data_IF_148426226879
#
_entry.id   IF_148426226879
#
_cell.length_a   1.000
_cell.length_b   1.000
_cell.length_c   1.000
_cell.angle_alpha   90.00
_cell.angle_beta   90.00
_cell.angle_gamma   90.00
#
_symmetry.space_group_name_H-M   'P 1'
#
loop_
_entity.id
_entity.type
_entity.pdbx_description
1 polymer ?
#
# COMPACT_ATOMS: atom_id res chain seq x y z
N UNK A 1 4.62 -30.68 -9.64
CA UNK A 1 5.32 -31.61 -9.37
C UNK A 1 4.24 -33.01 -8.56
N UNK A 2 4.53 -34.18 -9.32
CA UNK A 2 3.54 -35.23 -9.02
C UNK A 2 3.81 -36.19 -7.37
N UNK A 3 4.98 -35.54 -7.07
CA UNK A 3 5.55 -36.61 -6.12
C UNK A 3 5.71 -34.91 -4.74
N UNK A 4 5.37 -35.26 -3.44
CA UNK A 4 5.12 -34.64 -2.42
C UNK A 4 6.30 -35.14 -1.52
N UNK A 5 6.56 -34.55 -0.24
CA UNK A 5 6.59 -35.33 1.01
C UNK A 5 5.76 -35.41 1.70
N UNK A 6 5.51 -36.43 2.29
CA UNK A 6 4.44 -36.47 3.54
C UNK A 6 4.80 -37.17 4.70
N UNK A 7 4.30 -36.47 6.34
CA UNK A 7 5.06 -36.13 7.44
C UNK A 7 4.54 -37.35 7.94
N UNK A 8 4.95 -38.44 8.67
CA UNK A 8 4.99 -39.31 9.62
C UNK A 8 3.54 -38.96 10.57
N UNK A 9 2.94 -39.81 11.11
CA UNK A 9 1.59 -39.71 11.99
C UNK A 9 1.78 -39.59 13.35
N UNK A 10 2.44 -38.05 13.48
CA UNK A 10 2.68 -37.22 14.67
C UNK A 10 2.30 -35.65 14.34
N UNK A 11 2.04 -35.12 15.47
CA UNK A 11 1.15 -33.94 15.09
C UNK A 11 2.66 -32.33 14.97
N UNK A 12 3.79 -33.00 16.12
CA UNK A 12 4.91 -32.24 15.95
C UNK A 12 5.72 -32.68 14.89
N UNK A 13 6.66 -31.81 14.04
CA UNK A 13 7.17 -33.06 12.71
C UNK A 13 8.74 -32.19 12.98
N UNK A 14 9.74 -32.58 12.16
CA UNK A 14 10.80 -32.06 11.61
C UNK A 14 11.54 -32.49 10.06
N UNK A 15 11.20 -31.76 9.04
CA UNK A 15 11.84 -31.96 7.79
C UNK A 15 13.28 -30.82 8.12
N UNK A 16 14.30 -32.11 7.29
CA UNK A 16 15.82 -31.28 7.11
C UNK A 16 16.50 -31.35 5.96
N UNK A 17 17.12 -30.53 5.39
CA UNK A 17 17.57 -30.56 4.30
C UNK A 17 19.40 -30.56 4.53
N UNK A 18 19.73 -30.95 4.07
CA UNK A 18 21.25 -31.14 3.84
C UNK A 18 21.37 -30.55 2.50
N UNK A 19 22.44 -30.02 2.75
CA UNK A 19 22.70 -28.88 1.39
C UNK A 19 24.21 -29.50 0.74
N UNK A 20 24.95 -30.76 1.34
CA UNK A 20 25.51 -31.55 1.28
C UNK A 20 27.28 -30.68 1.87
N UNK A 21 26.87 -29.62 1.28
CA UNK A 21 28.15 -28.38 1.84
C UNK A 21 27.43 -27.24 2.41
N UNK A 22 27.93 -26.07 3.32
CA UNK A 22 27.89 -24.95 3.44
C UNK A 22 27.57 -24.29 2.08
N UNK A 23 26.09 -23.13 2.15
CA UNK A 23 26.02 -22.41 1.07
C UNK A 23 25.22 -21.00 1.41
N UNK A 24 25.44 -20.04 0.73
CA UNK A 24 24.56 -19.11 1.20
C UNK A 24 23.26 -18.75 0.16
N UNK A 25 22.68 -18.38 0.77
CA UNK A 25 21.04 -18.44 0.30
C UNK A 25 20.45 -17.20 1.10
N UNK A 26 19.51 -16.32 0.24
CA UNK A 26 18.73 -15.04 0.79
C UNK A 26 17.33 -15.52 0.93
N UNK A 27 17.16 -16.63 0.91
CA UNK A 27 15.50 -16.93 0.97
C UNK A 27 14.91 -18.38 0.55
N UNK A 28 13.88 -18.81 1.07
CA UNK A 28 13.37 -20.02 0.81
C UNK A 28 11.83 -19.63 0.16
N UNK A 29 11.33 -20.54 -0.95
CA UNK A 29 10.08 -20.71 -1.17
C UNK A 29 9.52 -21.99 -1.06
N UNK A 30 8.19 -22.33 -0.78
CA UNK A 30 7.44 -23.80 -0.08
C UNK A 30 6.32 -23.79 -0.14
N UNK A 31 6.19 -24.86 -1.37
CA UNK A 31 4.89 -25.44 -1.71
C UNK A 31 4.02 -26.67 -0.81
N UNK A 32 3.16 -25.84 -0.04
CA UNK A 32 2.45 -27.00 0.43
C UNK A 32 1.70 -27.77 -0.19
N UNK A 33 1.35 -29.14 0.25
CA UNK A 33 0.02 -30.10 -0.81
C UNK A 33 -1.09 -29.26 0.33
N UNK A 34 -2.26 -29.04 -0.53
CA UNK A 34 -3.60 -28.23 -0.22
C UNK A 34 -4.03 -29.06 1.03
N UNK A 35 -4.59 -28.45 2.27
CA UNK A 35 -4.71 -29.18 3.44
C UNK A 35 -3.79 -29.87 4.23
N UNK A 36 -2.49 -29.89 4.13
CA UNK A 36 -1.52 -30.34 4.29
C UNK A 36 -0.59 -29.47 5.27
N UNK A 37 -0.50 -27.60 4.78
CA UNK A 37 0.06 -27.41 5.03
C UNK A 37 0.66 -27.20 6.96
N UNK A 38 1.63 -26.48 7.09
CA UNK A 38 2.04 -26.03 8.48
C UNK A 38 1.24 -24.72 8.93
N UNK A 39 0.69 -24.41 9.79
CA UNK A 39 0.14 -22.63 9.82
C UNK A 39 1.14 -22.14 10.78
N UNK A 40 1.88 -22.94 11.48
CA UNK A 40 2.62 -22.60 12.74
C UNK A 40 4.27 -24.01 12.42
N UNK A 41 5.61 -23.00 12.34
CA UNK A 41 6.48 -23.72 12.00
C UNK A 41 8.16 -22.63 12.46
N UNK A 42 8.72 -23.23 12.78
CA UNK A 42 10.12 -22.39 13.05
C UNK A 42 10.97 -22.97 11.69
N UNK A 43 12.08 -22.00 11.50
CA UNK A 43 12.91 -22.74 10.05
C UNK A 43 14.31 -22.49 10.67
N UNK A 44 15.20 -23.18 10.63
CA UNK A 44 16.66 -23.18 11.44
C UNK A 44 17.27 -23.46 10.40
N UNK A 45 18.58 -23.05 10.53
CA UNK A 45 20.05 -23.17 9.99
C UNK A 45 20.38 -23.91 11.10
N UNK A 46 21.47 -24.62 10.45
CA UNK A 46 23.06 -25.35 10.83
C UNK A 46 23.95 -25.24 10.28
N UNK A 47 25.63 -25.33 10.40
CA UNK A 47 26.88 -25.17 9.95
C UNK A 47 26.89 -27.05 9.91
N UNK A 48 26.66 -27.83 11.28
CA UNK A 48 27.31 -29.10 11.35
C UNK A 48 25.75 -30.37 12.01
N UNK A 49 24.59 -29.66 11.94
CA UNK A 49 23.50 -30.76 11.77
C UNK A 49 23.45 -31.25 13.56
N UNK A 50 23.79 -30.23 14.26
CA UNK A 50 23.57 -30.06 15.78
C UNK A 50 23.63 -29.00 16.29
N UNK A 51 24.33 -27.82 16.23
CA UNK A 51 23.66 -26.59 16.64
C UNK A 51 23.27 -25.73 15.77
N UNK A 52 21.71 -25.44 16.24
CA UNK A 52 20.88 -24.64 15.49
C UNK A 52 20.81 -22.98 15.86
N UNK A 53 20.08 -22.14 14.67
CA UNK A 53 19.93 -21.00 15.11
C UNK A 53 18.76 -20.63 14.25
N UNK A 54 17.65 -19.97 14.98
CA UNK A 54 16.06 -19.59 14.34
C UNK A 54 16.84 -19.12 13.33
N UNK A 55 16.31 -18.99 12.32
CA UNK A 55 16.35 -18.24 11.07
C UNK A 55 14.86 -17.39 10.90
N UNK A 56 13.84 -17.70 11.59
CA UNK A 56 12.60 -17.51 10.65
C UNK A 56 11.25 -18.34 11.75
N UNK A 57 10.48 -17.75 12.31
CA UNK A 57 9.09 -18.13 12.88
C UNK A 57 7.72 -17.56 12.02
N UNK A 58 6.85 -18.65 11.51
CA UNK A 58 5.78 -18.66 10.52
C UNK A 58 4.69 -19.43 12.10
N UNK A 59 3.78 -18.04 12.42
CA UNK A 59 2.55 -18.72 13.33
C UNK A 59 1.52 -18.68 12.54
N UNK A 60 1.13 -18.36 11.71
CA UNK A 60 -0.13 -17.81 10.95
C UNK A 60 0.21 -18.53 9.58
N UNK A 61 0.94 -19.37 9.34
CA UNK A 61 0.88 -19.78 7.34
C UNK A 61 -0.63 -19.85 7.17
N UNK A 62 -0.93 -19.65 5.63
CA UNK A 62 -2.32 -20.43 5.09
C UNK A 62 -2.00 -21.08 3.95
N UNK A 63 -0.96 -21.26 4.05
CA UNK A 63 -0.58 -22.49 3.06
C UNK A 63 -0.61 -22.09 1.83
N UNK A 64 -0.50 -23.25 0.67
CA UNK A 64 0.07 -22.80 -0.60
C UNK A 64 1.21 -22.53 -1.01
N UNK A 65 2.05 -20.99 -1.09
CA UNK A 65 3.14 -20.91 -1.39
C UNK A 65 3.20 -19.75 -0.15
N UNK A 66 4.65 -20.34 0.52
CA UNK A 66 5.31 -19.29 1.72
C UNK A 66 6.44 -18.95 1.03
N UNK A 67 6.03 -17.59 1.12
CA UNK A 67 8.12 -17.15 0.71
C UNK A 67 8.67 -16.56 2.13
N UNK A 68 9.92 -16.91 2.45
CA UNK A 68 10.43 -16.66 3.30
C UNK A 68 11.81 -15.85 2.96
N UNK A 69 11.53 -14.96 3.30
CA UNK A 69 12.86 -14.34 3.48
C UNK A 69 13.93 -14.52 4.84
N UNK A 70 15.18 -15.15 4.64
CA UNK A 70 16.38 -15.57 5.40
C UNK A 70 17.40 -14.94 4.89
N UNK A 71 17.40 -13.74 4.95
CA UNK A 71 18.56 -12.60 4.93
C UNK A 71 19.91 -13.38 5.70
N UNK A 72 21.47 -12.99 5.00
CA UNK A 72 22.33 -13.11 5.71
C UNK A 72 22.41 -14.59 6.02
N UNK A 73 21.94 -15.65 5.18
CA UNK A 73 22.20 -16.52 5.66
C UNK A 73 23.44 -17.65 4.96
N UNK A 74 24.43 -18.47 5.77
CA UNK A 74 25.39 -19.20 5.29
C UNK A 74 24.82 -20.52 6.12
N UNK A 75 24.67 -21.79 5.19
CA UNK A 75 24.31 -23.06 6.32
C UNK A 75 24.57 -24.17 5.47
N UNK A 76 24.66 -25.39 6.11
CA UNK A 76 24.63 -26.66 5.36
C UNK A 76 23.39 -27.44 5.80
N UNK A 77 22.75 -27.20 6.64
CA UNK A 77 21.26 -27.53 6.79
C UNK A 77 20.57 -26.51 7.35
N UNK A 78 19.08 -26.67 6.66
CA UNK A 78 18.10 -25.94 6.59
C UNK A 78 16.75 -27.02 7.41
N UNK A 79 16.39 -27.23 8.65
CA UNK A 79 15.30 -27.22 9.15
C UNK A 79 13.88 -26.60 9.22
N UNK A 80 12.82 -27.31 8.84
CA UNK A 80 11.53 -26.81 9.19
C UNK A 80 11.07 -27.68 10.60
N UNK A 81 10.99 -26.89 11.23
CA UNK A 81 10.33 -27.93 12.61
C UNK A 81 9.28 -27.39 12.90
N UNK A 82 7.93 -28.21 12.04
CA UNK A 82 6.42 -28.16 12.28
C UNK A 82 5.51 -28.30 13.75
N UNK A 83 4.86 -27.58 13.78
CA UNK A 83 3.92 -27.57 15.15
C UNK A 83 2.48 -27.50 15.16
N UNK A 84 1.79 -26.90 13.97
CA UNK A 84 0.16 -26.81 14.05
C UNK A 84 0.22 -26.43 12.73
N UNK A 85 -1.29 -27.22 11.96
CA UNK A 85 -1.86 -26.50 10.86
C UNK A 85 -3.28 -27.42 11.08
N UNK A 86 -3.93 -27.03 9.90
CA UNK A 86 -5.09 -27.80 10.10
C UNK A 86 -5.56 -29.34 9.69
N UNK A 87 -4.20 -30.18 9.91
CA UNK A 87 -4.06 -31.25 9.61
C UNK A 87 -3.19 -32.14 11.00
N UNK A 88 -3.06 -33.32 10.92
CA UNK A 88 -2.37 -33.52 11.46
C UNK A 88 -0.76 -34.13 10.93
N UNK A 89 -1.42 -34.34 10.05
CA UNK A 89 0.14 -34.38 8.91
C UNK A 89 0.71 -33.34 7.95
N UNK A 90 1.68 -33.09 7.43
CA UNK A 90 2.25 -32.06 6.90
C UNK A 90 2.96 -32.34 5.24
N UNK A 91 2.20 -31.95 4.52
CA UNK A 91 3.06 -32.41 3.31
C UNK A 91 3.81 -30.85 2.37
N UNK A 92 5.11 -31.70 2.08
CA UNK A 92 5.29 -30.82 1.10
C UNK A 92 5.30 -31.22 0.12
N UNK A 93 5.55 -30.15 -1.33
CA UNK A 93 5.51 -30.50 -2.56
C UNK A 93 7.02 -30.36 -2.83
N UNK A 94 7.87 -29.11 -2.62
CA UNK A 94 8.84 -28.30 -2.74
C UNK A 94 9.25 -27.50 -2.00
N UNK A 95 10.16 -27.19 -1.98
CA UNK A 95 11.29 -26.15 -1.41
C UNK A 95 12.60 -25.73 -1.82
N UNK A 96 12.26 -24.82 -2.64
CA UNK A 96 13.15 -23.74 -3.26
C UNK A 96 13.88 -22.55 -3.11
N UNK A 97 15.22 -23.08 -2.40
CA UNK A 97 16.41 -22.14 -1.72
C UNK A 97 16.50 -20.89 -2.91
N UNK A 98 16.54 -19.56 -2.77
CA UNK A 98 16.82 -18.21 -3.35
C UNK A 98 17.82 -18.01 -3.06
N UNK A 99 18.45 -17.05 -4.39
CA UNK A 99 19.62 -16.64 -4.32
C UNK A 99 19.54 -15.64 -3.33
N UNK A 100 20.62 -14.75 -2.44
CA UNK A 100 21.22 -13.62 -1.88
C UNK A 100 20.13 -12.50 -2.47
N UNK A 101 20.09 -12.17 -3.56
CA UNK A 101 19.35 -11.17 -3.76
C UNK A 101 17.73 -11.53 -3.64
N UNK A 102 17.12 -11.99 -3.18
CA UNK A 102 15.88 -12.84 -2.86
C UNK A 102 15.32 -11.82 -1.82
N UNK A 103 15.99 -11.66 -1.03
CA UNK A 103 15.20 -10.87 0.03
C UNK A 103 16.69 -10.00 0.94
N UNK A 104 17.67 -9.15 -0.11
CA UNK A 104 19.09 -8.69 0.75
C UNK A 104 18.20 -7.48 1.22
N UNK A 105 17.33 -7.25 0.72
CA UNK A 105 16.46 -5.77 1.91
C UNK A 105 14.97 -5.98 1.77
N UNK A 106 14.29 -5.20 2.56
CA UNK A 106 12.92 -5.90 2.16
C UNK A 106 12.37 -5.05 1.14
N UNK A 107 12.56 -4.00 0.44
CA UNK A 107 12.44 -4.18 -0.96
C UNK A 107 12.95 -4.82 -1.91
N UNK A 108 13.50 -5.73 -2.18
CA UNK A 108 14.53 -6.53 -2.98
C UNK A 108 13.41 -7.81 -2.72
N UNK A 109 12.96 -8.42 -1.58
CA UNK A 109 11.95 -9.43 -1.04
C UNK A 109 10.52 -9.10 -1.88
N UNK A 110 9.79 -7.39 -1.80
CA UNK A 110 9.24 -7.72 -2.63
C UNK A 110 8.90 -7.69 -4.09
N UNK A 111 10.39 -7.24 -4.74
CA UNK A 111 10.50 -7.08 -5.79
C UNK A 111 10.48 -8.71 -6.51
N UNK A 112 10.72 -9.50 -5.46
CA UNK A 112 11.04 -10.86 -6.01
C UNK A 112 9.86 -11.63 -5.86
N UNK A 113 8.93 -11.13 -4.84
CA UNK A 113 7.57 -11.70 -4.93
C UNK A 113 6.65 -11.33 -6.32
N UNK A 114 6.92 -9.93 -6.28
CA UNK A 114 6.08 -9.00 -7.58
C UNK A 114 6.40 -9.78 -8.67
N UNK A 115 7.74 -10.15 -8.96
CA UNK A 115 8.18 -11.02 -10.57
C UNK A 115 7.77 -12.17 -10.72
N UNK A 116 7.13 -13.01 -9.69
CA UNK A 116 6.81 -14.16 -9.57
C UNK A 116 5.14 -14.13 -9.38
N UNK A 117 4.05 -13.09 -9.20
CA UNK A 117 2.79 -12.67 -8.69
C UNK A 117 2.60 -12.56 -9.44
N UNK A 118 0.98 -12.30 -10.30
CA UNK A 118 0.22 -11.41 -11.21
C UNK A 118 0.47 -10.33 -10.99
N UNK A 119 0.65 -9.60 -12.42
CA UNK A 119 0.82 -7.85 -12.38
C UNK A 119 -0.05 -7.32 -11.73
N UNK A 120 0.11 -6.16 -10.87
CA UNK A 120 -1.31 -5.68 -10.30
C UNK A 120 -1.53 -5.66 -8.67
N UNK A 121 -0.42 -7.17 -8.42
CA UNK A 121 -0.48 -7.66 -7.17
C UNK A 121 0.19 -7.00 -5.80
N UNK A 122 1.18 -5.95 -6.41
CA UNK A 122 1.99 -5.39 -6.02
C UNK A 122 1.55 -3.37 -6.57
N UNK A 123 2.28 -2.21 -5.52
CA UNK A 123 2.66 -1.24 -6.55
C UNK A 123 3.47 -1.76 -7.65
N UNK A 124 3.16 -0.96 -9.14
CA UNK A 124 3.90 -0.68 -9.76
C UNK A 124 5.79 -0.53 -9.96
N UNK A 125 6.17 0.29 -8.57
CA UNK A 125 7.31 0.98 -8.20
C UNK A 125 8.02 -0.27 -7.82
N UNK A 126 7.49 -2.08 -7.99
CA UNK A 126 7.85 -3.31 -7.48
C UNK A 126 8.39 -4.04 -8.47
N UNK A 127 7.64 -3.90 -9.80
CA UNK A 127 7.28 -4.83 -10.57
C UNK A 127 8.70 -4.13 -12.22
N UNK A 128 9.64 -3.21 -11.60
CA UNK A 128 10.22 -2.53 -12.96
C UNK A 128 9.55 -1.31 -13.22
N UNK A 129 8.43 -0.77 -13.17
CA UNK A 129 7.81 0.33 -14.07
C UNK A 129 8.18 1.52 -13.00
N UNK A 130 8.19 2.16 -14.08
CA UNK A 130 8.49 3.81 -13.44
C UNK A 130 7.03 4.52 -12.79
N UNK A 131 7.07 4.21 -11.66
CA UNK A 131 5.32 5.17 -10.88
C UNK A 131 5.74 6.96 -11.36
N UNK A 132 4.71 7.49 -11.76
CA UNK A 132 4.60 8.72 -11.05
C UNK A 132 3.71 9.16 -9.93
N UNK A 133 3.73 9.98 -9.45
CA UNK A 133 3.04 10.61 -8.27
C UNK A 133 3.27 12.13 -8.00
N UNK A 134 2.54 12.80 -7.63
CA UNK A 134 2.09 14.29 -6.84
C UNK A 134 1.84 14.37 -5.69
N UNK A 135 2.35 15.43 -5.24
CA UNK A 135 2.50 15.87 -3.30
C UNK A 135 0.67 16.28 -3.07
N UNK A 136 0.59 15.82 -1.64
CA UNK A 136 -0.58 16.66 -0.79
C UNK A 136 -0.23 16.91 0.26
N UNK A 137 -0.74 18.57 0.55
CA UNK A 137 -0.09 19.05 1.61
C UNK A 137 -0.74 20.72 1.24
N UNK A 138 -0.33 20.94 2.64
CA UNK A 138 -1.35 22.87 3.48
C UNK A 138 0.28 23.10 2.64
N UNK A 139 -0.20 24.60 2.65
CA UNK A 139 0.92 25.88 2.40
C UNK A 139 1.59 25.47 3.87
N UNK A 140 3.10 25.59 3.79
CA UNK A 140 3.50 25.88 5.08
C UNK A 140 3.33 24.52 6.07
N UNK A 141 3.15 23.43 5.69
CA UNK A 141 2.93 22.07 6.60
C UNK A 141 3.90 21.29 6.78
N UNK A 142 3.96 20.65 7.86
CA UNK A 142 4.90 20.04 8.67
C UNK A 142 4.66 18.28 7.50
N UNK A 143 3.73 18.05 7.27
CA UNK A 143 3.65 16.88 6.55
C UNK A 143 2.93 16.88 5.35
N UNK A 144 3.36 15.78 4.46
CA UNK A 144 3.42 15.69 2.63
C UNK A 144 2.60 14.33 2.55
N UNK A 145 1.37 13.94 2.30
CA UNK A 145 0.87 12.67 1.77
C UNK A 145 1.38 12.84 0.01
N UNK A 146 1.57 11.99 -0.54
CA UNK A 146 1.43 11.75 -1.96
C UNK A 146 0.29 10.77 -2.32
N UNK A 147 -0.29 10.66 -3.90
CA UNK A 147 -1.49 10.33 -4.65
C UNK A 147 -0.38 9.73 -5.80
N UNK A 148 -0.35 8.50 -6.05
CA UNK A 148 0.31 8.26 -7.23
C UNK A 148 -0.10 8.23 -8.65
N UNK A 149 -0.24 7.76 -9.73
CA UNK A 149 -0.74 7.92 -10.85
C UNK A 149 -2.13 6.37 -10.88
N UNK A 150 -1.72 5.64 -10.06
CA UNK A 150 -2.60 4.60 -9.93
C UNK A 150 -3.98 4.50 -8.77
N UNK A 151 -3.61 5.47 -8.33
CA UNK A 151 -4.67 6.32 -7.36
C UNK A 151 -4.64 5.89 -5.80
N UNK A 152 -3.18 4.80 -5.76
CA UNK A 152 -2.97 4.95 -4.59
C UNK A 152 -2.21 5.98 -4.04
N UNK A 153 -2.81 6.37 -2.30
CA UNK A 153 -2.19 7.23 -1.67
C UNK A 153 -1.75 7.16 -0.22
N UNK A 154 -0.27 7.48 -0.36
CA UNK A 154 0.76 7.51 1.02
C UNK A 154 0.23 8.33 2.10
N UNK A 155 -0.02 7.78 3.22
CA UNK A 155 -0.63 8.96 4.18
C UNK A 155 0.47 9.73 4.93
N UNK A 156 1.81 10.12 4.20
CA UNK A 156 2.74 10.94 5.45
C UNK A 156 4.44 10.19 4.41
N UNK A 157 5.41 10.97 4.76
CA UNK A 157 6.49 10.85 4.39
C UNK A 157 6.99 9.36 4.96
N UNK A 158 6.94 8.43 4.18
CA UNK A 158 7.51 6.96 4.95
C UNK A 158 6.65 6.28 5.37
N UNK A 159 5.48 6.15 4.91
CA UNK A 159 4.11 5.28 5.51
C UNK A 159 3.56 5.17 4.39
N UNK A 160 2.34 4.64 4.98
CA UNK A 160 1.65 3.09 4.42
C UNK A 160 1.11 3.68 3.16
N UNK A 161 0.51 3.03 2.41
CA UNK A 161 -0.52 3.72 1.27
C UNK A 161 -1.83 2.95 1.68
N UNK A 162 -3.07 3.94 0.95
CA UNK A 162 -4.29 3.30 0.99
C UNK A 162 -4.40 2.83 -0.69
N UNK A 163 -4.77 1.88 -1.19
CA UNK A 163 -4.59 1.94 -2.40
C UNK A 163 -6.22 0.82 -2.85
N UNK A 164 -6.66 1.37 -3.71
CA UNK A 164 -8.33 1.21 -4.31
C UNK A 164 -8.29 0.00 -5.20
N UNK A 165 -9.10 -0.87 -5.11
CA UNK A 165 -9.07 -2.55 -5.64
C UNK A 165 -10.75 -2.59 -5.66
N UNK A 166 -11.46 -3.20 -6.85
CA UNK A 166 -13.09 -3.07 -6.93
C UNK A 166 -13.16 -4.67 -7.68
N UNK A 167 -14.07 -5.21 -6.76
CA UNK A 167 -14.53 -6.78 -7.09
C UNK A 167 -15.66 -6.67 -7.36
N UNK A 168 -15.73 -7.38 -9.12
CA UNK A 168 -17.37 -7.38 -9.36
C UNK A 168 -17.36 -8.53 -10.42
N UNK A 169 -18.39 -9.73 -10.56
CA UNK A 169 -18.30 -10.61 -11.19
C UNK A 169 -17.39 -11.68 -10.74
N UNK A 170 -17.28 -11.54 -9.55
CA UNK A 170 -15.68 -12.85 -9.12
C UNK A 170 -14.10 -12.37 -9.05
N UNK A 171 -13.82 -11.39 -10.11
CA UNK A 171 -13.09 -10.71 -10.32
C UNK A 171 -12.47 -9.56 -9.59
N UNK A 172 -11.07 -9.29 -9.26
CA UNK A 172 -10.56 -8.56 -8.59
C UNK A 172 -10.01 -7.43 -9.90
N UNK A 173 -10.18 -6.11 -9.93
CA UNK A 173 -9.74 -5.21 -10.61
C UNK A 173 -8.77 -4.47 -9.97
N UNK A 174 -7.70 -4.08 -10.49
CA UNK A 174 -6.02 -3.45 -10.01
C UNK A 174 -5.90 -2.55 -11.41
N UNK A 175 -5.23 -1.68 -10.89
CA UNK A 175 -4.19 -0.50 -11.58
C UNK A 175 -3.64 -1.48 -12.99
N UNK A 176 -3.45 -2.31 -13.02
CA UNK A 176 -2.99 -2.87 -14.03
C UNK A 176 -4.29 -3.19 -15.16
N UNK A 177 -5.45 -3.69 -14.44
CA UNK A 177 -6.65 -3.98 -15.25
C UNK A 177 -7.45 -2.90 -16.01
N UNK A 178 -7.33 -1.42 -16.10
CA UNK A 178 -7.31 -0.06 -16.12
C UNK A 178 -6.58 0.46 -16.91
N UNK A 179 -7.29 1.37 -17.81
CA UNK A 179 -6.56 2.68 -17.92
C UNK A 179 -6.88 4.12 -16.79
N UNK A 180 -6.09 4.76 -16.71
CA UNK A 180 -5.40 5.53 -15.85
C UNK A 180 -5.45 6.82 -16.56
N UNK A 181 -6.17 7.78 -16.60
CA UNK A 181 -6.40 9.40 -16.53
C UNK A 181 -6.39 10.41 -14.96
N UNK A 182 -4.90 11.15 -15.36
CA UNK A 182 -4.76 12.02 -14.07
C UNK A 182 -5.24 13.60 -14.66
N UNK A 183 -5.90 14.52 -13.15
CA UNK A 183 -6.62 15.77 -13.60
C UNK A 183 -6.26 16.52 -12.47
N UNK A 184 -5.65 17.75 -12.61
CA UNK A 184 -6.21 19.02 -11.55
C UNK A 184 -7.59 18.97 -11.40
N UNK A 185 -8.09 19.46 -10.21
CA UNK A 185 -9.41 20.45 -10.19
C UNK A 185 -8.65 22.07 -10.73
N UNK A 186 -9.85 22.12 -11.52
CA UNK A 186 -9.84 23.09 -12.24
C UNK A 186 -9.18 23.52 -13.34
N UNK A 187 -7.79 22.31 -13.60
CA UNK A 187 -6.80 22.44 -14.26
C UNK A 187 -5.49 22.85 -13.77
N UNK A 188 -5.55 23.48 -12.58
CA UNK A 188 -4.43 23.71 -11.53
C UNK A 188 -3.95 23.74 -10.13
N UNK A 189 -5.05 23.58 -9.76
CA UNK A 189 -5.54 22.99 -8.35
C UNK A 189 -4.90 21.84 -7.91
N UNK A 190 -4.01 21.79 -6.82
CA UNK A 190 -3.35 20.90 -6.21
C UNK A 190 -4.25 20.26 -4.98
N UNK A 191 -5.37 19.75 -6.03
CA UNK A 191 -6.41 18.64 -5.90
C UNK A 191 -6.52 17.69 -6.36
N UNK A 192 -5.59 16.51 -6.86
CA UNK A 192 -5.21 15.46 -7.68
C UNK A 192 -6.62 14.56 -7.79
N UNK A 193 -6.69 14.20 -9.15
CA UNK A 193 -7.79 12.89 -9.05
C UNK A 193 -6.89 12.28 -9.97
N UNK A 194 -7.21 10.94 -10.16
CA UNK A 194 -6.79 9.59 -10.83
C UNK A 194 -8.31 8.67 -11.34
N UNK A 195 -8.49 9.15 -12.15
CA UNK A 195 -9.86 8.37 -12.94
C UNK A 195 -9.36 6.75 -13.59
N UNK A 196 -9.88 5.88 -13.22
CA UNK A 196 -9.62 4.51 -13.71
C UNK A 196 -11.20 4.39 -14.61
N UNK A 197 -10.77 3.85 -15.96
CA UNK A 197 -11.65 3.29 -16.85
C UNK A 197 -11.53 1.94 -17.18
N UNK A 198 -12.71 1.00 -16.85
CA UNK A 198 -12.95 -0.19 -17.62
C UNK A 198 -14.18 -0.30 -18.19
N UNK A 199 -14.61 -1.15 -18.91
CA UNK A 199 -15.82 -1.23 -19.13
C UNK A 199 -16.97 -1.69 -18.86
N UNK A 200 -17.01 -1.99 -17.30
CA UNK A 200 -17.77 -2.00 -16.62
C UNK A 200 -18.14 -0.76 -15.37
N UNK A 201 -17.21 -0.50 -15.41
CA UNK A 201 -16.74 0.83 -14.17
C UNK A 201 -15.96 1.79 -14.87
N UNK A 202 -16.39 2.77 -14.10
CA UNK A 202 -15.23 4.37 -13.57
C UNK A 202 -15.26 4.44 -12.09
N UNK A 203 -13.78 4.40 -11.37
CA UNK A 203 -13.25 5.11 -10.45
C UNK A 203 -12.63 6.18 -10.20
N UNK A 204 -13.13 7.02 -9.62
CA UNK A 204 -12.39 8.41 -9.33
C UNK A 204 -11.97 8.59 -8.13
N UNK A 205 -10.35 8.80 -7.82
CA UNK A 205 -9.64 8.70 -6.59
C UNK A 205 -9.95 10.02 -6.65
N UNK A 206 -9.78 11.01 -5.65
CA UNK A 206 -9.29 12.51 -5.18
C UNK A 206 -8.76 12.67 -3.84
N UNK A 207 -7.70 13.52 -3.79
CA UNK A 207 -7.07 13.42 -2.40
C UNK A 207 -6.55 15.20 -2.27
N UNK A 208 -6.88 15.45 -0.96
CA UNK A 208 -6.21 16.76 -0.64
C UNK A 208 -6.07 17.17 0.56
N UNK A 209 -5.90 18.10 1.29
CA UNK A 209 -5.55 18.45 2.74
C UNK A 209 -6.59 19.09 3.16
N UNK A 210 -6.80 19.43 4.30
CA UNK A 210 -7.26 20.39 4.55
C UNK A 210 -7.06 20.66 6.11
N UNK A 211 -7.32 21.56 7.08
CA UNK A 211 -7.30 22.11 8.25
C UNK A 211 -6.31 23.36 8.16
N UNK A 212 -5.51 23.06 9.10
CA UNK A 212 -4.40 23.98 9.36
C UNK A 212 -2.80 23.48 9.59
N UNK A 213 -2.10 23.97 9.34
CA UNK A 213 -0.69 23.23 10.20
C UNK A 213 -0.22 22.45 11.27
N UNK A 214 -1.27 22.69 12.04
CA UNK A 214 -1.15 22.11 13.27
C UNK A 214 -2.35 21.19 13.44
N UNK A 215 -3.85 21.41 12.74
CA UNK A 215 -4.58 20.61 12.66
C UNK A 215 -5.01 20.13 10.92
N UNK A 216 -4.14 19.24 10.54
CA UNK A 216 -3.86 18.65 9.19
C UNK A 216 -4.03 17.46 8.92
N UNK A 217 -5.44 17.36 7.99
CA UNK A 217 -6.17 16.56 7.82
C UNK A 217 -5.61 15.78 6.30
N UNK A 218 -5.79 14.85 5.80
CA UNK A 218 -5.54 14.20 4.32
C UNK A 218 -6.80 14.05 4.24
N UNK A 219 -7.57 13.71 3.19
CA UNK A 219 -8.65 13.55 2.58
C UNK A 219 -8.54 12.69 1.31
N UNK A 220 -8.61 11.66 1.12
CA UNK A 220 -9.08 10.83 0.15
C UNK A 220 -10.02 10.40 -0.10
N UNK A 221 -11.03 10.78 -1.04
CA UNK A 221 -12.31 10.32 -1.89
C UNK A 221 -12.27 9.09 -2.87
N UNK A 222 -13.49 8.37 -3.02
CA UNK A 222 -13.25 7.49 -3.76
C UNK A 222 -14.81 7.09 -4.52
N UNK A 223 -15.06 7.40 -5.59
CA UNK A 223 -16.14 7.53 -6.62
C UNK A 223 -16.11 6.62 -7.53
N UNK A 224 -16.91 5.45 -7.19
CA UNK A 224 -17.33 3.99 -8.03
C UNK A 224 -18.28 4.70 -8.87
N UNK A 225 -18.83 4.34 -10.43
CA UNK A 225 -19.69 4.49 -10.98
C UNK A 225 -19.86 2.99 -11.88
N UNK A 226 -21.36 2.88 -11.90
CA UNK A 226 -21.49 1.83 -12.89
C UNK A 226 -21.58 2.25 -14.50
N UNK A 227 -20.88 1.77 -15.17
CA UNK A 227 -20.97 2.69 -16.64
C UNK A 227 -21.36 1.59 -17.34
N UNK A 228 -21.65 0.40 -17.18
CA UNK A 228 -22.22 -0.72 -17.70
C UNK A 228 -24.01 -0.44 -17.83
N UNK A 229 -24.34 -1.30 -18.83
CA UNK A 229 -26.17 -1.42 -18.89
C UNK A 229 -26.78 -2.25 -18.37
N UNK A 230 -26.41 -2.71 -16.77
CA UNK A 230 -27.25 -3.62 -16.53
C UNK A 230 -26.90 -3.09 -14.75
N UNK A 231 -27.73 -3.68 -14.03
CA UNK A 231 -27.38 -3.21 -12.37
C UNK A 231 -26.37 -4.86 -11.68
N UNK A 232 -25.20 -4.05 -11.14
CA UNK A 232 -24.52 -4.72 -10.74
C UNK A 232 -23.84 -4.79 -9.28
N UNK A 233 -23.39 -6.01 -8.59
CA UNK A 233 -22.70 -5.87 -7.62
C UNK A 233 -21.14 -5.51 -7.68
N UNK A 234 -20.93 -4.72 -6.96
CA UNK A 234 -19.38 -3.86 -6.88
C UNK A 234 -18.95 -4.13 -5.82
N UNK A 235 -17.86 -4.60 -5.16
CA UNK A 235 -17.04 -4.13 -3.89
C UNK A 235 -16.32 -3.45 -4.26
N UNK A 236 -16.04 -1.66 -3.59
CA UNK A 236 -14.97 -1.31 -3.22
C UNK A 236 -14.08 -1.32 -2.28
N UNK A 237 -13.13 -2.40 -2.54
CA UNK A 237 -12.01 -2.34 -1.43
C UNK A 237 -11.07 -1.60 -1.54
N UNK A 238 -10.79 -0.62 -0.15
CA UNK A 238 -9.78 -0.04 0.40
C UNK A 238 -8.38 -0.63 0.98
N UNK A 239 -7.19 -0.93 0.46
CA UNK A 239 -6.34 -1.38 1.36
C UNK A 239 -5.12 -0.93 1.62
N UNK A 240 -5.14 -1.11 3.28
CA UNK A 240 -4.09 -0.80 3.78
C UNK A 240 -2.85 -1.34 4.01
N UNK A 241 -1.75 -0.79 2.64
CA UNK A 241 -0.45 -1.42 2.67
C UNK A 241 0.51 -1.29 3.31
N UNK A 242 1.33 -1.96 3.41
CA UNK A 242 2.81 -1.50 4.06
C UNK A 242 3.66 -1.13 2.84
N UNK A 243 3.41 -0.40 1.79
CA UNK A 243 4.16 0.31 0.61
C UNK A 243 4.11 1.89 0.42
N UNK A 244 4.72 2.71 0.60
CA UNK A 244 5.00 3.81 0.11
C UNK A 244 4.65 4.26 -1.43
N UNK A 245 4.17 5.00 -1.73
CA UNK A 245 3.41 5.79 -3.11
C UNK A 245 5.15 6.07 -3.87
N UNK A 246 5.94 6.25 -2.77
CA UNK A 246 7.21 6.59 -3.38
C UNK A 246 8.05 5.27 -3.64
N UNK A 247 8.69 5.21 -4.62
CA UNK A 247 9.27 3.46 -4.99
C UNK A 247 10.44 3.48 -4.33
N UNK A 248 10.62 2.58 -4.72
CA UNK A 248 11.83 1.76 -3.98
C UNK A 248 13.10 2.05 -5.13
N UNK A 249 13.22 2.56 -5.96
CA UNK A 249 13.85 3.12 -7.48
C UNK A 249 14.21 5.02 -6.73
N UNK A 250 13.74 5.60 -5.73
CA UNK A 250 14.00 6.61 -5.23
C UNK A 250 14.61 6.23 -3.96
N UNK A 251 15.31 6.66 -3.44
CA UNK A 251 16.30 6.80 -2.62
C UNK A 251 17.58 7.25 -2.22
N UNK A 252 17.43 8.65 -2.25
CA UNK A 252 18.86 9.39 -1.47
C UNK A 252 18.63 9.80 -0.62
N UNK A 253 17.32 10.06 0.19
CA UNK A 253 17.69 10.55 1.65
C UNK A 253 16.10 9.92 2.37
N UNK A 254 15.66 9.36 2.00
CA UNK A 254 14.40 8.75 1.93
C UNK A 254 14.43 7.56 1.15
N UNK A 255 14.28 6.29 2.17
CA UNK A 255 13.96 4.99 0.95
C UNK A 255 12.82 5.04 0.75
N UNK A 256 12.56 5.13 -0.35
CA UNK A 256 11.00 4.49 -0.63
C UNK A 256 10.95 3.20 -0.84
N UNK A 257 9.63 2.92 -1.32
CA UNK A 257 9.13 1.17 -0.95
C UNK A 257 8.62 1.00 0.54
N UNK A 258 8.62 -0.32 0.76
CA UNK A 258 8.36 -0.64 2.21
C UNK A 258 8.09 -0.02 2.76
N UNK A 259 6.95 0.36 3.26
CA UNK A 259 6.77 1.15 4.83
C UNK A 259 6.18 0.18 5.76
N UNK A 260 6.90 -0.42 6.92
CA UNK A 260 6.71 -1.27 7.99
C UNK A 260 5.20 -0.95 8.60
N UNK A 261 4.43 -2.02 8.71
CA UNK A 261 3.22 -2.45 9.55
C UNK A 261 3.23 -3.46 10.62
N UNK A 262 4.09 -3.37 11.61
CA UNK A 262 4.40 -4.67 12.86
C UNK A 262 2.44 -5.06 13.18
N UNK A 263 1.70 -3.76 13.59
CA UNK A 263 0.66 -4.42 13.99
C UNK A 263 -0.53 -3.45 13.49
N UNK A 264 -2.03 -3.83 13.08
CA UNK A 264 -3.05 -3.31 12.42
C UNK A 264 -3.90 -3.80 13.13
N UNK A 265 -4.82 -2.97 13.28
CA UNK A 265 -6.48 -3.07 13.54
C UNK A 265 -7.42 -2.70 13.28
N UNK A 266 -8.43 -2.88 12.40
CA UNK A 266 -9.49 -2.20 11.93
C UNK A 266 -10.55 -2.32 13.11
N UNK A 267 -11.53 -1.65 13.48
CA UNK A 267 -12.51 -1.17 14.60
C UNK A 267 -13.61 -0.38 13.91
N UNK A 268 -14.39 -1.14 13.00
CA UNK A 268 -15.51 -0.40 12.27
C UNK A 268 -15.10 0.67 11.05
N UNK A 269 -14.99 2.04 10.86
CA UNK A 269 -14.11 2.66 10.47
C UNK A 269 -12.80 2.93 10.82
N UNK A 270 -12.79 2.76 11.75
CA UNK A 270 -11.35 3.28 12.16
C UNK A 270 -9.88 2.54 12.03
N UNK A 271 -9.00 2.80 11.36
CA UNK A 271 -7.85 1.66 10.97
C UNK A 271 -6.55 2.24 12.26
N UNK A 272 -6.28 1.49 12.87
CA UNK A 272 -4.68 1.82 13.47
C UNK A 272 -3.67 0.83 13.40
N UNK A 273 -2.50 1.72 12.54
CA UNK A 273 -1.63 1.28 12.51
C UNK A 273 -0.26 1.40 13.58
N UNK A 274 0.45 0.51 13.72
CA UNK A 274 1.18 0.23 15.03
C UNK A 274 1.12 0.68 16.15
N UNK A 275 -0.31 1.01 16.71
CA UNK A 275 -0.51 1.39 18.14
C UNK A 275 -1.33 2.19 17.78
N UNK A 276 -1.20 3.38 16.85
CA UNK A 276 -2.15 4.42 16.87
C UNK A 276 -3.48 4.32 15.42
N UNK A 277 -4.18 5.59 16.21
CA UNK A 277 -5.36 5.65 14.78
C UNK A 277 -4.76 6.55 13.52
N UNK A 278 -5.00 6.16 12.71
CA UNK A 278 -4.30 6.54 11.29
C UNK A 278 -5.56 6.98 10.38
N UNK A 279 -6.06 6.20 10.15
CA UNK A 279 -7.77 5.86 8.71
C UNK A 279 -8.85 6.09 9.88
N UNK A 280 -9.18 7.51 9.59
CA UNK A 280 -11.44 7.35 9.73
C UNK A 280 -12.12 7.66 8.57
N UNK A 281 -12.67 6.47 8.39
CA UNK A 281 -13.99 6.29 7.74
C UNK A 281 -15.15 6.94 7.34
N UNK A 282 -15.36 7.97 6.71
CA UNK A 282 -16.49 8.96 6.92
C UNK A 282 -17.58 7.95 6.77
N UNK A 283 -17.80 7.33 5.51
CA UNK A 283 -18.99 5.91 5.05
C UNK A 283 -18.77 4.47 6.44
N UNK A 284 -19.25 4.24 7.03
CA UNK A 284 -19.33 3.38 7.90
C UNK A 284 -18.72 2.01 6.97
N UNK A 285 -17.70 1.02 6.77
CA UNK A 285 -17.79 -0.27 5.70
C UNK A 285 -18.68 -1.42 6.14
N UNK A 286 -18.80 -1.98 5.41
CA UNK A 286 -19.75 -3.40 5.49
C UNK A 286 -19.17 -4.33 5.81
N UNK A 287 -17.82 -4.71 5.52
CA UNK A 287 -16.87 -5.68 6.34
C UNK A 287 -14.93 -4.72 6.32
N UNK A 288 -14.71 -5.57 7.18
CA UNK A 288 -13.09 -5.29 7.31
C UNK A 288 -12.45 -6.13 7.76
N UNK A 289 -11.50 -6.28 7.59
CA UNK A 289 -10.17 -7.25 7.77
C UNK A 289 -8.94 -7.04 7.97
N UNK A 290 -8.30 -7.76 8.48
CA UNK A 290 -6.72 -7.69 8.69
C UNK A 290 -6.02 -8.97 8.53
N UNK A 291 -4.59 -8.84 7.41
CA UNK A 291 -3.87 -10.01 7.38
C UNK A 291 -2.44 -10.03 7.90
N UNK A 292 -2.20 -10.99 8.69
CA UNK A 292 -0.36 -11.00 8.37
C UNK A 292 -0.09 -11.63 7.07
N UNK A 293 1.16 -11.22 6.40
CA UNK A 293 2.09 -11.96 5.14
C UNK A 293 1.84 -13.25 5.45
N UNK A 294 2.36 -13.80 6.11
CA UNK A 294 2.19 -15.05 6.38
C UNK A 294 1.16 -15.78 6.21
N UNK A 295 0.10 -15.44 6.43
CA UNK A 295 -1.30 -15.50 6.15
C UNK A 295 -2.09 -14.98 4.77
N UNK A 296 -1.38 -14.91 4.01
CA UNK A 296 -2.01 -14.04 2.92
C UNK A 296 -1.93 -12.60 2.55
N UNK A 297 -1.50 -11.64 1.96
CA UNK A 297 -1.93 -10.22 2.10
C UNK A 297 -2.96 -9.66 1.50
N UNK A 298 -3.75 -8.65 1.67
CA UNK A 298 -5.30 -8.23 1.24
C UNK A 298 -5.57 -8.44 0.06
N UNK A 299 -4.69 -8.43 -0.90
CA UNK A 299 -5.55 -8.64 -2.61
C UNK A 299 -5.45 -9.86 -2.44
N UNK A 300 -4.92 -10.89 -2.19
CA UNK A 300 -4.69 -12.57 -2.35
C UNK A 300 -6.83 -12.61 -1.56
N UNK A 301 -6.57 -12.05 -0.22
CA UNK A 301 -8.39 -12.50 -0.32
C UNK A 301 -9.31 -11.79 -0.85
N UNK A 302 -9.02 -10.81 -1.82
CA UNK A 302 -10.47 -10.28 -2.33
C UNK A 302 -10.99 -11.69 -3.21
N UNK A 303 -10.36 -11.87 -3.62
CA UNK A 303 -10.78 -13.11 -4.79
C UNK A 303 -11.13 -14.43 -3.53
N UNK A 304 -11.10 -14.43 -2.60
CA UNK A 304 -11.46 -15.73 -1.83
C UNK A 304 -12.99 -15.14 -1.81
N UNK A 305 -13.68 -17.00 -1.56
CA UNK A 305 -15.38 -16.89 -1.45
C UNK A 305 -15.71 -16.15 -0.18
N UNK A 306 -14.87 -16.48 0.88
CA UNK A 306 -15.06 -16.10 2.25
C UNK A 306 -13.85 -15.19 2.72
N UNK A 307 -13.84 -13.69 2.51
CA UNK A 307 -12.48 -13.01 2.81
C UNK A 307 -12.31 -13.28 4.57
N UNK A 308 -11.23 -12.83 4.98
CA UNK A 308 -10.98 -13.38 6.78
C UNK A 308 -11.52 -12.68 7.87
N UNK A 309 -12.39 -12.70 8.86
CA UNK A 309 -12.96 -12.14 10.10
C UNK A 309 -11.45 -11.36 10.89
N UNK A 310 -10.42 -11.66 10.88
CA UNK A 310 -9.72 -11.36 11.76
C UNK A 310 -9.41 -9.83 11.29
N UNK A 311 -9.52 -9.06 12.69
CA UNK A 311 -9.66 -7.51 12.15
C UNK A 311 -8.09 -6.98 12.77
N UNK A 312 -7.56 -7.70 13.61
CA UNK A 312 -6.56 -7.19 14.09
C UNK A 312 -5.20 -8.19 13.79
N UNK A 313 -4.01 -7.96 13.45
CA UNK A 313 -2.91 -8.73 13.67
C UNK A 313 -1.31 -7.71 13.97
N UNK A 314 -0.80 -8.98 14.53
CA UNK A 314 0.81 -8.46 14.56
C UNK A 314 1.54 -9.56 14.01
N UNK A 315 2.48 -9.00 13.22
CA UNK A 315 3.17 -9.32 11.95
C UNK A 315 4.64 -8.51 12.28
N UNK A 316 5.45 -10.37 12.66
CA UNK A 316 6.78 -9.55 12.59
C UNK A 316 7.51 -9.39 11.60
N UNK A 317 7.29 -9.98 10.20
CA UNK A 317 7.63 -9.20 8.90
C UNK A 317 7.51 -7.77 8.70
N UNK A 318 6.75 -6.81 9.31
CA UNK A 318 6.19 -5.69 9.05
C UNK A 318 5.08 -5.84 7.65
N UNK A 319 5.27 -7.06 7.41
CA UNK A 319 3.95 -6.74 6.43
C UNK A 319 2.78 -6.91 6.45
N UNK A 320 2.05 -6.72 7.42
CA UNK A 320 0.44 -7.17 8.03
C UNK A 320 -0.15 -5.93 6.94
N UNK A 321 -1.39 -6.05 6.35
CA UNK A 321 -2.21 -5.55 5.65
C UNK A 321 -3.82 -5.61 5.79
N UNK A 322 -4.40 -5.23 5.03
CA UNK A 322 -5.95 -5.28 5.98
C UNK A 322 -6.91 -3.95 4.57
N UNK A 323 -8.26 -4.33 4.95
CA UNK A 323 -9.19 -3.91 4.02
C UNK A 323 -10.33 -3.35 3.94
N UNK A 324 -11.15 -2.11 4.40
CA UNK A 324 -12.05 -1.53 4.31
C UNK A 324 -13.34 -1.78 2.99
N UNK A 325 -13.79 -2.61 3.34
CA UNK A 325 -15.09 -3.56 2.23
C UNK A 325 -16.36 -2.75 2.30
N UNK A 326 -16.61 -2.29 1.06
CA UNK A 326 -17.55 -1.46 0.69
C UNK A 326 -18.26 -1.89 -0.81
N UNK A 327 -19.73 -2.45 -0.35
CA UNK A 327 -20.31 -3.52 -0.94
C UNK A 327 -21.94 -2.57 -1.53
N UNK A 328 -21.74 -2.43 -3.10
CA UNK A 328 -23.08 -1.99 -3.50
C UNK A 328 -23.57 -2.69 -4.58
N UNK A 329 -24.84 -3.03 -5.05
CA UNK A 329 -25.40 -3.00 -6.24
C UNK A 329 -26.36 -1.83 -7.03
N UNK A 330 -25.24 -1.53 -7.94
CA UNK A 330 -25.37 -0.27 -8.59
C UNK A 330 -25.97 -0.27 -9.95
N UNK A 331 -27.21 0.40 -9.71
CA UNK A 331 -28.01 0.77 -11.10
C UNK A 331 -27.03 1.51 -12.30
N UNK A 332 -27.72 0.67 -13.81
CA UNK A 332 -26.71 1.90 -14.79
C UNK A 332 -26.91 3.35 -14.59
N UNK A 333 -25.24 3.84 -14.81
CA UNK A 333 -25.29 5.20 -13.90
C UNK A 333 -25.20 6.15 -12.74
N UNK A 334 -25.37 4.68 -11.66
CA UNK A 334 -25.23 5.38 -10.45
C UNK A 334 -23.94 5.22 -10.04
N UNK A 335 -23.69 6.52 -9.11
CA UNK A 335 -22.32 6.47 -8.24
C UNK A 335 -22.78 6.36 -6.81
N UNK A 336 -21.99 5.94 -6.39
CA UNK A 336 -21.43 5.70 -4.88
C UNK A 336 -20.25 6.57 -4.46
N UNK A 337 -20.24 6.85 -3.19
CA UNK A 337 -18.85 7.62 -3.12
C UNK A 337 -18.51 7.08 -0.92
N UNK A 338 -17.44 6.89 -1.10
CA UNK A 338 -16.53 6.66 0.07
C UNK A 338 -15.48 7.62 0.44
N UNK A 339 -14.94 8.45 1.68
CA UNK A 339 -14.47 9.42 1.97
C UNK A 339 -13.53 8.85 3.38
N UNK A 340 -12.37 8.85 3.19
CA UNK A 340 -11.58 8.30 3.99
C UNK A 340 -10.78 9.43 4.67
N UNK A 341 -10.38 10.27 5.84
CA UNK A 341 -9.77 11.19 6.86
C UNK A 341 -8.94 10.55 7.56
N UNK A 342 -7.41 11.12 6.79
CA UNK A 342 -6.12 10.66 7.27
C UNK A 342 -5.69 11.83 8.12
N UNK A 343 -5.51 11.93 9.76
CA UNK A 343 -4.66 12.52 10.24
C UNK A 343 -3.46 12.91 10.49
N UNK A 344 -2.98 13.92 10.05
CA UNK A 344 -1.14 14.27 9.72
C UNK A 344 -0.87 15.11 10.82
N UNK A 345 -1.08 16.09 11.02
CA UNK A 345 -1.18 16.70 12.33
C UNK A 345 -2.42 17.19 13.35
N UNK A 346 -1.88 16.99 14.64
CA UNK A 346 -2.96 17.88 15.62
C UNK A 346 -3.90 15.93 15.79
N UNK A 347 -5.05 16.31 16.67
CA UNK A 347 -6.17 15.33 16.89
C UNK A 347 -6.89 14.24 16.18
N UNK A 348 -6.14 12.63 16.07
CA UNK A 348 -6.60 11.37 15.46
C UNK A 348 -7.71 11.80 15.65
N UNK A 349 -8.66 12.56 14.88
CA UNK A 349 -10.22 12.01 14.93
C UNK A 349 -10.94 12.13 13.73
N UNK A 350 -12.46 11.90 13.07
CA UNK A 350 -13.06 12.14 12.27
C UNK A 350 -13.76 13.41 13.25
N UNK A 351 -14.06 14.63 12.01
CA UNK A 351 -14.86 15.68 12.17
C UNK A 351 -16.30 15.41 12.12
N UNK A 352 -16.79 15.54 13.36
CA UNK A 352 -18.41 15.26 14.05
C UNK A 352 -18.73 16.13 12.34
N UNK A 353 -19.70 15.64 11.47
CA UNK A 353 -20.81 16.11 10.89
C UNK A 353 -19.58 16.64 9.61
N UNK A 354 -18.58 15.53 9.22
CA UNK A 354 -17.58 15.87 8.50
C UNK A 354 -18.08 15.26 6.85
N UNK A 355 -18.02 16.46 5.75
CA UNK A 355 -18.66 16.02 4.58
C UNK A 355 -17.89 16.80 3.68
N UNK A 356 -17.64 15.36 2.49
CA UNK A 356 -16.13 15.54 1.83
C UNK A 356 -16.46 16.35 0.93
N UNK A 357 -17.69 16.62 -0.02
CA UNK A 357 -17.78 17.88 -1.03
C UNK A 357 -17.53 18.83 -0.02
N UNK A 358 -18.08 19.76 1.01
CA UNK A 358 -17.63 20.93 1.20
C UNK A 358 -16.50 20.88 1.79
N UNK A 359 -15.44 19.71 2.04
CA UNK A 359 -14.50 19.75 2.28
C UNK A 359 -13.40 20.35 1.18
N UNK A 360 -13.81 19.39 -0.06
CA UNK A 360 -12.82 20.10 -1.22
C UNK A 360 -13.17 21.25 -1.69
N UNK A 361 -14.08 21.58 -1.59
CA UNK A 361 -14.78 22.86 -2.05
C UNK A 361 -14.14 24.11 -1.51
N UNK A 362 -14.28 24.01 0.44
CA UNK A 362 -13.25 25.12 1.03
C UNK A 362 -12.00 25.04 0.93
N UNK A 363 -11.39 24.00 0.41
CA UNK A 363 -9.64 23.50 0.04
C UNK A 363 -9.89 24.31 -0.79
N UNK A 364 -10.57 24.11 -2.42
CA UNK A 364 -10.28 24.66 -3.75
C UNK A 364 -10.48 26.23 -3.67
N UNK A 365 -10.99 26.59 -2.67
CA UNK A 365 -11.69 28.32 -2.46
C UNK A 365 -9.88 28.73 -1.95
N UNK A 366 -9.64 27.84 -0.63
CA UNK A 366 -8.49 28.50 -0.12
C UNK A 366 -6.72 28.67 -1.11
N UNK A 367 -7.29 27.23 -1.86
CA UNK A 367 -6.29 27.55 -3.04
C UNK A 367 -6.42 28.68 -4.25
N UNK A 368 -7.43 28.79 -4.66
CA UNK A 368 -7.98 29.88 -5.55
C UNK A 368 -7.50 31.32 -5.07
N UNK A 369 -8.01 31.36 -3.60
CA UNK A 369 -7.25 32.92 -3.01
C UNK A 369 -5.90 32.82 -2.87
N UNK A 370 -5.36 31.84 -2.46
CA UNK A 370 -3.34 31.97 -2.86
C UNK A 370 -3.21 31.90 -4.30
N UNK A 371 -3.58 30.96 -5.17
CA UNK A 371 -2.82 31.32 -6.47
C UNK A 371 -3.38 32.42 -7.32
N UNK A 372 -4.54 32.58 -7.60
CA UNK A 372 -5.14 33.85 -8.46
C UNK A 372 -4.71 35.03 -8.08
N UNK A 373 -3.85 35.45 -6.71
CA UNK A 373 -3.50 36.80 -6.57
C UNK A 373 -2.94 37.78 -7.97
N UNK A 374 -2.53 36.62 -8.56
CA UNK A 374 -1.89 37.28 -10.41
C UNK A 374 -2.59 37.00 -11.00
N UNK A 375 -2.88 37.80 -12.01
CA UNK A 375 -3.76 37.34 -13.16
C UNK A 375 -2.83 37.35 -14.20
N UNK A 376 -2.90 36.44 -15.09
CA UNK A 376 -2.21 36.37 -16.69
C UNK A 376 -3.28 36.10 -17.54
N UNK A 377 -3.38 37.12 -18.26
CA UNK A 377 -4.45 36.86 -19.73
C UNK A 377 -3.39 36.27 -20.85
N UNK A 378 -4.29 35.20 -21.14
CA UNK A 378 -3.26 34.71 -22.86
C UNK A 378 -4.94 34.24 -23.42
N UNK A 379 -4.34 33.88 -25.03
CA UNK A 379 -5.89 32.87 -25.42
C UNK A 379 -5.91 31.77 -25.30
N UNK A 380 -6.83 31.00 -25.56
CA UNK A 380 -6.94 29.90 -25.04
C UNK A 380 -5.80 28.96 -25.11
N UNK A 381 -5.44 28.69 -25.93
CA UNK A 381 -3.88 27.91 -26.06
C UNK A 381 -2.99 28.36 -25.21
N UNK A 382 -2.79 29.69 -25.04
CA UNK A 382 -1.56 29.27 -23.95
C UNK A 382 -2.48 29.40 -22.30
N UNK A 383 -3.50 28.59 -21.72
CA UNK A 383 -4.02 28.51 -20.83
C UNK A 383 -3.36 27.06 -19.89
N UNK A 384 -2.61 26.38 -20.90
CA UNK A 384 -2.15 25.21 -19.96
C UNK A 384 -0.98 25.67 -19.38
N UNK A 385 -0.35 26.39 -19.66
CA UNK A 385 0.83 27.00 -19.60
C UNK A 385 0.96 28.02 -18.26
N UNK A 386 -0.37 28.89 -18.20
CA UNK A 386 -0.37 29.82 -17.02
C UNK A 386 -0.80 28.65 -15.79
N UNK A 387 -2.20 27.80 -16.01
CA UNK A 387 -2.16 26.79 -14.98
C UNK A 387 -1.01 26.04 -14.48
N UNK A 388 0.31 25.52 -15.45
CA UNK A 388 1.37 24.70 -15.05
C UNK A 388 1.94 25.68 -13.74
N UNK A 389 2.39 27.01 -14.41
CA UNK A 389 2.90 27.92 -13.65
C UNK A 389 2.15 28.11 -12.08
N UNK A 390 0.45 28.50 -12.45
CA UNK A 390 -0.28 28.24 -10.93
C UNK A 390 0.00 26.68 -10.06
N UNK A 391 0.33 25.54 -10.84
CA UNK A 391 0.53 24.13 -9.83
C UNK A 391 1.76 24.29 -9.58
N UNK A 392 2.95 24.94 -10.12
CA UNK A 392 4.25 24.96 -9.87
C UNK A 392 4.31 25.95 -8.57
N UNK A 393 3.22 26.96 -8.37
CA UNK A 393 3.61 27.86 -7.07
C UNK A 393 3.03 27.23 -6.03
N UNK A 394 2.01 26.40 -6.28
CA UNK A 394 1.00 25.79 -5.60
C UNK A 394 2.30 24.47 -4.83
N UNK A 395 2.63 24.21 -5.72
CA UNK A 395 3.94 22.88 -5.16
C UNK A 395 5.04 23.30 -4.24
N UNK A 396 5.86 24.52 -4.88
CA UNK A 396 6.20 25.01 -4.07
C UNK A 396 5.95 25.14 -2.60
N UNK A 397 4.90 26.07 -2.66
CA UNK A 397 3.74 26.30 -1.06
C UNK A 397 3.93 24.90 -0.37
N UNK A 398 3.52 24.10 -1.01
CA UNK A 398 3.61 22.60 -0.32
C UNK A 398 4.98 22.14 0.19
N UNK A 399 5.95 22.36 -0.32
CA UNK A 399 6.87 21.87 -0.12
C UNK A 399 7.67 22.94 0.82
N UNK A 400 6.99 24.37 1.19
CA UNK A 400 7.69 24.48 2.30
C UNK A 400 7.11 24.19 3.65
N UNK A 401 8.30 23.41 4.50
CA UNK A 401 7.99 23.29 5.77
C UNK A 401 8.30 24.30 7.40
N UNK A 402 7.54 24.83 7.03
CA UNK A 402 7.41 25.87 8.14
C UNK A 402 8.19 27.25 7.45
N UNK A 403 9.25 27.62 8.19
CA UNK A 403 10.22 28.66 7.59
C UNK A 403 11.41 28.07 6.00
N UNK A 404 11.42 26.46 6.31
CA UNK A 404 11.89 25.86 5.42
C UNK A 404 11.60 25.42 3.74
N UNK A 405 12.53 26.20 2.91
CA UNK A 405 12.20 26.14 1.47
C UNK A 405 12.82 24.75 1.15
N UNK A 406 12.32 23.78 0.27
CA UNK A 406 12.68 22.38 -0.31
C UNK A 406 12.42 22.14 -1.34
N UNK A 407 13.33 21.90 -1.95
CA UNK A 407 13.56 21.15 -3.53
C UNK A 407 12.55 19.78 -3.84
N UNK A 408 12.15 18.98 -2.65
CA UNK A 408 11.38 18.10 -2.51
C UNK A 408 10.69 17.58 -1.35
N UNK A 409 9.60 16.87 -1.60
CA UNK A 409 9.00 16.14 0.19
C UNK A 409 9.95 14.21 0.55
N UNK A 410 10.72 13.86 -0.54
CA UNK A 410 10.92 12.67 -0.02
C UNK A 410 12.63 12.83 -0.32
N UNK A 411 13.00 12.85 -1.24
CA UNK A 411 14.19 12.34 -1.89
C UNK A 411 15.14 13.61 -1.35
N UNK A 412 14.59 14.25 -1.83
CA UNK A 412 15.00 15.88 -2.20
C UNK A 412 14.54 17.09 -0.48
N UNK A 413 14.19 16.31 0.29
CA UNK A 413 13.66 16.89 1.98
C UNK A 413 14.87 17.72 2.53
N UNK A 414 15.47 18.38 2.38
CA UNK A 414 16.74 19.04 3.11
C UNK A 414 16.67 20.79 2.23
N UNK A 415 17.02 21.53 2.86
CA UNK A 415 17.31 23.07 2.55
C UNK A 415 18.55 22.98 1.92
N UNK A 416 18.35 23.33 0.57
CA UNK A 416 19.60 23.90 -0.37
C UNK A 416 19.64 25.31 -0.69
N UNK A 417 20.96 25.84 -0.38
CA UNK A 417 20.82 27.44 -0.85
C UNK A 417 20.48 28.01 -2.08
N UNK A 418 20.77 27.42 -3.15
CA UNK A 418 20.42 27.80 -4.56
C UNK A 418 19.35 27.00 -4.42
N UNK A 419 18.74 25.79 -4.36
CA UNK A 419 17.15 26.06 -4.75
C UNK A 419 15.97 26.47 -3.22
N UNK A 420 16.75 26.94 -2.15
CA UNK A 420 15.76 28.11 -1.62
C UNK A 420 15.71 29.72 -2.04
N UNK A 421 16.65 29.90 -2.44
CA UNK A 421 16.85 30.65 -3.26
C UNK A 421 15.91 30.75 -4.79
N UNK A 422 15.99 29.79 -5.62
CA UNK A 422 15.13 29.98 -6.26
C UNK A 422 13.52 30.14 -6.47
N UNK A 423 13.58 29.41 -5.08
CA UNK A 423 11.95 28.68 -4.54
C UNK A 423 11.14 30.19 -3.77
N UNK A 424 12.32 30.70 -3.46
CA UNK A 424 12.14 32.45 -2.80
C UNK A 424 11.63 33.12 -3.48
N UNK A 425 12.78 33.28 -4.69
CA UNK A 425 12.07 34.44 -6.19
C UNK A 425 10.91 33.63 -6.97
N UNK A 426 10.40 32.04 -6.71
CA UNK A 426 8.86 32.20 -7.21
C UNK A 426 7.90 32.43 -6.02
N UNK A 427 7.95 32.47 -5.16
CA UNK A 427 7.15 32.57 -4.13
C UNK A 427 6.30 34.10 -3.89
#
# INVERSE_FOLDING_TARGET
PDTFWLSGAVKQQTVTLDLGKVREFGGAIVQWVPGLQASHYVVRSSGDGRSWRDLRTVTAGAGGTDWLALPDTEARYLRFDLKDGPNWRYGIKEVQLQPLAFAATPNDFIKSLAAQLPRGSYPRGFSGEQPYWTILGLDGGTEQGLIGEDGAVEVGKGGFSIEPFVVTGGKVLHWSDVSSEQSLQDDYLPIPSVDWHHDLMNLRVTAFVQGTPDQAQLVARYQLHNTGKEARDFTLALAVRPFQVNPPAQFLNTLGGVSRIDQLALDGGQVSVNGKPRVFAAQRPDASFASAFDSGMDVSHLSAATPPTVTQVKDETGLASGVLLYRWKLEPGQRREVALVIPQTGTAQLPAGFDADKAQQQVAQQWRSKLDRVRISVPAEGKPVVDTLRTALAHMLISRIGPRLQPGTRSYSRSWIRDGAMISEGL
#
